data_IF_441725777741
#
_entry.id   IF_441725777741
#
_cell.length_a   1.000
_cell.length_b   1.000
_cell.length_c   1.000
_cell.angle_alpha   90.00
_cell.angle_beta   90.00
_cell.angle_gamma   90.00
#
_symmetry.space_group_name_H-M   'P 1'
#
loop_
_entity.id
_entity.type
_entity.pdbx_description
1 polymer ?
#
# COMPACT_ATOMS: atom_id res chain seq x y z
N UNK A 1 1.95 13.61 10.44
CA UNK A 1 1.50 13.50 9.54
C UNK A 1 0.64 12.22 9.88
N UNK A 2 -0.74 12.01 9.20
CA UNK A 2 -1.39 11.03 9.69
C UNK A 2 -1.24 10.32 7.95
N UNK A 3 -0.63 8.98 8.02
CA UNK A 3 -0.09 8.26 7.66
C UNK A 3 -1.01 6.92 7.47
N UNK A 4 -1.51 6.14 6.13
CA UNK A 4 -1.89 5.37 5.83
C UNK A 4 -0.98 4.13 4.97
N UNK A 5 -1.12 3.29 5.76
CA UNK A 5 -0.53 1.30 4.49
C UNK A 5 -1.48 0.70 4.77
N UNK A 6 -1.49 0.67 3.03
CA UNK A 6 -2.36 -0.69 2.78
C UNK A 6 -1.60 -1.69 2.35
N UNK A 7 -1.82 -3.03 2.59
CA UNK A 7 -1.35 -4.62 1.78
C UNK A 7 -2.73 -5.09 1.56
N UNK A 8 -2.99 -5.73 0.47
CA UNK A 8 -4.54 -6.28 0.26
C UNK A 8 -4.12 -8.13 0.83
N UNK A 9 -2.85 -8.59 1.44
CA UNK A 9 -2.77 -9.95 1.76
C UNK A 9 -2.25 -9.48 3.35
N UNK A 10 -2.27 -8.52 4.42
CA UNK A 10 -1.98 -8.27 5.30
C UNK A 10 -1.96 -9.87 6.60
N UNK A 11 -2.86 -10.74 6.33
CA UNK A 11 -3.27 -11.58 7.20
C UNK A 11 -2.09 -13.12 6.60
N UNK A 12 -1.71 -13.30 5.62
CA UNK A 12 -0.88 -14.03 5.24
C UNK A 12 0.92 -13.76 5.63
N UNK A 13 0.95 -12.82 6.41
CA UNK A 13 2.13 -12.18 7.35
C UNK A 13 3.49 -13.20 7.12
N UNK A 14 3.55 -12.81 4.86
CA UNK A 14 5.09 -13.27 4.83
C UNK A 14 5.68 -12.02 4.51
N UNK A 15 6.76 -12.54 3.50
CA UNK A 15 7.50 -11.25 2.95
C UNK A 15 7.27 -10.16 3.01
N UNK A 16 6.08 -9.82 1.73
CA UNK A 16 5.75 -8.52 1.45
C UNK A 16 5.06 -8.06 2.61
N UNK A 17 4.49 -8.51 3.49
CA UNK A 17 3.88 -7.88 4.82
C UNK A 17 4.80 -7.80 6.23
N UNK A 18 5.51 -8.40 5.87
CA UNK A 18 6.66 -8.15 6.86
C UNK A 18 7.63 -6.46 6.16
N UNK A 19 7.96 -6.11 4.73
CA UNK A 19 7.94 -4.83 4.49
C UNK A 19 7.46 -3.88 5.05
N UNK A 20 6.05 -4.01 4.30
CA UNK A 20 4.79 -3.03 4.98
C UNK A 20 4.83 -2.81 6.10
N UNK A 21 4.46 -3.48 6.88
CA UNK A 21 4.90 -3.45 8.37
C UNK A 21 5.98 -2.77 9.02
N UNK A 22 7.26 -3.38 8.48
CA UNK A 22 8.33 -2.17 8.87
C UNK A 22 8.61 -0.99 8.37
N UNK A 23 8.00 -0.57 7.29
CA UNK A 23 7.49 0.92 7.34
C UNK A 23 6.43 1.23 8.08
N UNK A 24 5.85 0.83 8.34
CA UNK A 24 4.64 1.17 8.97
C UNK A 24 5.36 1.24 10.77
N UNK A 25 6.27 0.22 11.03
CA UNK A 25 6.62 0.67 12.29
C UNK A 25 7.93 1.59 12.61
N UNK A 26 8.59 1.72 11.47
CA UNK A 26 9.85 3.21 11.58
C UNK A 26 8.75 4.20 11.69
N UNK A 27 7.80 4.47 10.57
CA UNK A 27 7.05 5.73 10.48
C UNK A 27 6.46 6.14 11.82
N UNK A 28 5.78 4.71 12.48
CA UNK A 28 4.90 5.02 14.05
C UNK A 28 5.91 5.89 14.96
N UNK A 29 7.15 6.10 14.92
CA UNK A 29 7.67 6.81 15.87
C UNK A 29 7.88 8.03 15.77
N UNK A 30 7.63 8.77 14.71
CA UNK A 30 7.65 10.07 14.48
C UNK A 30 5.97 10.55 14.21
N UNK A 31 5.17 9.69 13.76
CA UNK A 31 3.60 10.08 12.43
C UNK A 31 2.97 9.07 13.57
N UNK A 32 1.71 9.58 12.90
CA UNK A 32 0.35 8.73 13.22
C UNK A 32 0.26 7.66 11.97
N UNK A 33 0.21 6.40 12.64
CA UNK A 33 0.51 5.01 11.47
C UNK A 33 -1.20 4.96 11.55
N UNK A 34 -1.47 3.92 10.25
CA UNK A 34 -2.88 3.32 10.18
C UNK A 34 -2.67 2.74 9.24
N UNK A 35 -2.94 1.15 9.68
CA UNK A 35 -2.95 0.32 8.55
C UNK A 35 -4.19 -0.19 8.06
N UNK A 36 -4.29 -0.01 6.98
CA UNK A 36 -6.00 -0.57 6.40
C UNK A 36 -6.00 -2.10 6.78
N UNK A 37 -6.66 -2.30 7.79
CA UNK A 37 -7.25 -3.82 7.87
C UNK A 37 -8.44 -3.99 8.86
N UNK A 38 -9.75 -5.03 8.53
CA UNK A 38 -10.88 -5.01 9.58
C UNK A 38 -10.58 -5.77 11.06
N UNK A 39 -9.42 -6.53 10.65
CA UNK A 39 -8.80 -7.48 11.77
C UNK A 39 -8.53 -6.61 13.05
N UNK A 40 -8.87 -6.25 14.07
CA UNK A 40 -7.68 -5.61 14.91
C UNK A 40 -6.60 -6.45 15.82
N UNK A 41 -7.09 -7.60 15.58
CA UNK A 41 -6.09 -8.53 15.68
C UNK A 41 -4.87 -8.57 15.35
N UNK A 42 -4.62 -8.19 13.96
CA UNK A 42 -3.48 -8.53 13.10
C UNK A 42 -2.46 -7.70 13.58
N UNK A 43 -2.15 -6.75 13.97
CA UNK A 43 -1.03 -6.29 14.41
C UNK A 43 -0.11 -6.88 15.74
N UNK A 44 -1.00 -7.77 16.42
CA UNK A 44 -0.61 -8.39 17.43
C UNK A 44 0.00 -9.82 16.89
N UNK A 45 -0.62 -10.76 16.13
CA UNK A 45 -0.25 -11.87 14.97
C UNK A 45 0.70 -11.59 14.29
N UNK A 46 0.99 -10.28 13.83
CA UNK A 46 1.77 -9.78 13.11
C UNK A 46 3.52 -10.04 13.63
N UNK A 47 2.83 -9.17 15.22
CA UNK A 47 4.25 -9.00 16.27
C UNK A 47 4.65 -10.39 16.17
N UNK A 48 4.23 -11.31 16.75
CA UNK A 48 4.42 -12.63 17.07
C UNK A 48 5.27 -13.52 16.42
N UNK A 49 4.57 -12.97 15.19
CA UNK A 49 4.94 -14.15 14.11
C UNK A 49 6.20 -13.00 13.03
N UNK A 50 6.46 -12.00 13.24
CA UNK A 50 7.35 -11.32 12.25
C UNK A 50 8.53 -10.66 13.43
N UNK A 51 8.11 -10.77 14.52
CA UNK A 51 8.97 -10.14 15.86
C UNK A 51 8.70 -8.45 15.55
N UNK A 52 7.96 -7.69 14.35
CA UNK A 52 8.32 -6.33 14.43
C UNK A 52 7.35 -5.38 15.66
N UNK A 53 8.06 -5.03 16.08
CA UNK A 53 7.36 -3.83 16.77
C UNK A 53 6.12 -3.03 16.50
N UNK A 54 4.70 -3.04 16.55
CA UNK A 54 4.11 -2.75 16.09
C UNK A 54 2.81 -1.77 16.81
N UNK A 55 3.37 -1.41 18.72
CA UNK A 55 2.80 -0.72 19.75
C UNK A 55 2.11 0.32 19.44
N UNK A 56 2.95 1.48 18.27
CA UNK A 56 2.53 2.61 18.02
C UNK A 56 1.79 2.54 16.50
N UNK A 57 1.49 1.87 16.31
CA UNK A 57 0.67 1.48 14.48
C UNK A 57 -0.65 1.22 15.18
N UNK A 58 -1.69 1.72 14.76
CA UNK A 58 -3.02 1.69 14.36
C UNK A 58 -3.95 0.88 13.44
N UNK A 59 -4.82 -0.04 13.77
CA UNK A 59 -5.84 -0.15 12.70
C UNK A 59 -6.72 0.95 12.04
N UNK A 60 -6.70 1.14 11.06
CA UNK A 60 -8.34 1.38 10.58
C UNK A 60 -9.36 0.85 9.62
N UNK A 61 -10.44 0.73 9.71
CA UNK A 61 -11.12 0.01 8.54
C UNK A 61 -10.76 0.09 6.76
N UNK A 62 -10.84 -1.41 6.72
CA UNK A 62 -10.28 -1.63 4.88
C UNK A 62 -11.08 -0.80 4.22
N UNK A 63 -10.54 0.13 3.37
CA UNK A 63 -11.34 0.70 2.45
C UNK A 63 -10.92 0.78 1.11
N UNK A 64 -9.97 -0.08 0.75
CA UNK A 64 -9.37 -0.79 -0.74
C UNK A 64 -10.05 -1.80 -0.69
N UNK A 65 -10.88 -2.68 0.11
CA UNK A 65 -11.43 -4.26 -0.11
C UNK A 65 -12.60 -4.02 -1.43
N UNK A 66 -12.61 -5.28 -1.97
CA UNK A 66 -14.03 -5.06 -3.09
C UNK A 66 -14.91 -4.97 -2.54
N UNK A 67 -15.56 -5.61 -1.70
CA UNK A 67 -16.87 -5.39 -1.14
C UNK A 67 -17.06 -3.99 -0.53
N UNK A 68 -16.21 -2.74 -0.81
CA UNK A 68 -16.52 -1.56 -0.33
C UNK A 68 -16.54 -0.63 -1.15
N UNK A 69 -17.76 0.06 -0.58
CA UNK A 69 -18.06 1.27 -1.76
C UNK A 69 -17.08 2.14 -1.91
N UNK A 70 -16.89 2.50 -3.58
CA UNK A 70 -15.73 3.32 -3.92
C UNK A 70 -15.88 4.93 -3.28
N UNK A 71 -16.59 5.26 -2.83
CA UNK A 71 -17.46 6.43 -1.67
C UNK A 71 -16.57 6.77 -0.86
N UNK A 72 -16.62 4.79 -0.05
CA UNK A 72 -16.08 5.35 1.32
C UNK A 72 -14.81 5.58 0.96
N UNK A 73 -13.63 5.08 0.18
CA UNK A 73 -12.32 5.36 -0.45
C UNK A 73 -12.08 6.91 -0.87
N UNK A 74 -12.81 7.43 -1.26
CA UNK A 74 -13.07 8.76 -1.61
C UNK A 74 -13.08 9.54 -0.65
N UNK A 75 -14.14 9.20 0.62
CA UNK A 75 -14.02 10.33 1.53
C UNK A 75 -13.07 10.09 2.88
N UNK A 76 -12.42 8.97 2.62
CA UNK A 76 -11.38 8.61 3.66
C UNK A 76 -10.51 9.39 3.10
N UNK A 77 -9.89 8.72 2.15
CA UNK A 77 -8.26 9.12 1.77
C UNK A 77 -7.99 10.07 1.94
N UNK A 78 -8.45 11.40 1.71
CA UNK A 78 -7.84 12.96 1.63
C UNK A 78 -7.73 12.78 3.47
N UNK A 79 -8.09 12.23 4.10
CA UNK A 79 -7.48 12.66 5.54
C UNK A 79 -6.14 12.21 5.93
N UNK A 80 -5.72 11.90 4.80
CA UNK A 80 -4.38 11.06 5.29
C UNK A 80 -3.64 12.09 4.37
N UNK A 81 -2.28 12.09 4.88
CA UNK A 81 -1.20 13.05 4.29
C UNK A 81 -0.62 12.22 3.29
N UNK A 82 -0.24 10.92 3.43
CA UNK A 82 0.56 9.96 2.73
C UNK A 82 -0.30 8.43 2.51
N UNK A 83 -0.33 7.88 1.75
CA UNK A 83 -0.86 6.36 1.65
C UNK A 83 0.37 6.06 0.87
N UNK A 84 0.77 4.55 1.51
CA UNK A 84 1.78 3.40 1.15
C UNK A 84 1.14 2.54 0.27
N UNK A 85 0.84 2.08 -0.42
CA UNK A 85 -0.01 0.71 -0.95
C UNK A 85 1.04 -0.20 -1.60
N UNK A 86 1.04 -1.15 -0.78
CA UNK A 86 1.57 -3.15 -1.41
C UNK A 86 0.45 -2.87 -2.68
N UNK A 87 1.22 -2.81 -3.87
CA UNK A 87 0.50 -3.37 -5.19
C UNK A 87 0.75 -4.90 -5.62
N UNK A 88 -0.60 -5.46 -6.02
CA UNK A 88 -0.88 -6.94 -5.98
C UNK A 88 -1.17 -7.29 -7.88
N UNK A 89 -1.04 -6.31 -8.46
CA UNK A 89 -1.33 -5.84 -9.77
C UNK A 89 -2.66 -5.10 -10.30
N UNK A 90 -3.51 -4.92 -9.14
CA UNK A 90 -4.53 -3.57 -9.45
C UNK A 90 -4.00 -2.81 -8.12
N UNK A 91 -4.36 -1.23 -8.98
CA UNK A 91 -4.27 -0.20 -8.49
C UNK A 91 -5.53 0.29 -7.73
N UNK A 92 -5.17 0.51 -6.19
CA UNK A 92 -6.63 1.11 -5.56
C UNK A 92 -6.14 2.82 -6.05
N UNK A 93 -7.44 3.56 -6.40
CA UNK A 93 -7.78 4.72 -6.05
C UNK A 93 -7.83 5.50 -4.83
N UNK A 94 -6.31 6.42 -4.70
CA UNK A 94 -6.95 7.57 -3.55
C UNK A 94 -6.57 8.51 -3.99
N UNK A 95 -7.36 9.38 -2.86
CA UNK A 95 -7.61 11.13 -3.03
C UNK A 95 -6.60 11.32 -1.91
N UNK A 96 -5.34 10.83 -1.12
CA UNK A 96 -4.90 11.48 -0.65
C UNK A 96 -4.11 12.63 -1.40
N UNK A 97 -2.93 13.69 -0.07
CA UNK A 97 -2.54 14.22 -0.98
C UNK A 97 -1.15 13.64 -1.87
N UNK A 98 -0.52 12.54 -0.74
CA UNK A 98 0.43 11.91 -1.32
C UNK A 98 0.51 10.57 -1.79
N UNK A 99 0.61 10.07 -2.17
CA UNK A 99 0.55 8.34 -2.78
C UNK A 99 2.02 7.64 -2.88
N UNK A 100 2.65 6.67 -2.48
CA UNK A 100 3.18 5.54 -2.60
C UNK A 100 2.91 4.64 -3.26
N UNK A 101 3.23 4.03 -4.56
CA UNK A 101 2.71 2.94 -4.77
C UNK A 101 4.04 1.56 -5.09
N UNK A 102 3.58 0.59 -4.27
CA UNK A 102 5.22 -0.45 -3.99
C UNK A 102 4.82 -1.76 -4.75
N UNK A 103 5.89 -2.01 -5.78
CA UNK A 103 5.75 -3.20 -6.24
C UNK A 103 6.96 -4.09 -5.81
N UNK A 104 6.00 -5.32 -5.11
CA UNK A 104 7.34 -6.63 -4.51
C UNK A 104 7.42 -7.69 -5.92
N UNK A 105 6.62 -7.57 -6.76
CA UNK A 105 6.56 -8.64 -7.77
C UNK A 105 6.60 -8.05 -9.35
N UNK A 106 6.51 -8.62 -10.33
CA UNK A 106 7.09 -8.41 -11.29
C UNK A 106 5.40 -8.79 -12.36
N UNK A 107 5.04 -8.17 -12.93
CA UNK A 107 3.43 -7.81 -13.29
C UNK A 107 3.91 -8.10 -14.67
N UNK A 108 3.08 -8.50 -15.46
CA UNK A 108 3.11 -8.59 -16.77
C UNK A 108 1.73 -9.28 -17.71
N UNK A 109 1.09 -8.22 -18.60
CA UNK A 109 -0.18 -8.36 -19.43
C UNK A 109 -1.34 -8.74 -18.20
N UNK A 110 -1.11 -7.77 -17.39
CA UNK A 110 -2.63 -7.38 -15.83
C UNK A 110 -3.19 -6.58 -16.60
N UNK A 111 -2.97 -5.36 -17.68
CA UNK A 111 -3.92 -4.19 -18.40
C UNK A 111 -2.89 -3.26 -17.11
N UNK A 112 -1.90 -2.89 -16.97
CA UNK A 112 -1.70 -1.98 -16.06
C UNK A 112 -1.57 -0.74 -16.99
N UNK A 113 -1.34 -0.71 -18.32
CA UNK A 113 -1.65 0.48 -19.00
C UNK A 113 -2.89 0.84 -19.36
N UNK A 114 -3.92 0.18 -18.94
CA UNK A 114 -5.61 0.79 -18.98
C UNK A 114 -5.64 1.60 -19.01
N UNK A 115 -6.87 2.31 -19.44
CA UNK A 115 -6.92 4.08 -19.33
C UNK A 115 -7.24 4.33 -17.73
N UNK A 116 -7.94 3.42 -17.30
CA UNK A 116 -8.70 3.60 -15.80
C UNK A 116 -7.27 3.34 -14.97
N UNK A 117 -6.30 2.85 -15.35
CA UNK A 117 -4.80 2.68 -14.43
C UNK A 117 -4.05 3.92 -13.94
N UNK A 118 -3.89 4.39 -15.48
CA UNK A 118 -3.63 5.71 -15.85
C UNK A 118 -3.82 6.77 -15.60
N UNK A 119 -5.40 6.58 -15.38
CA UNK A 119 -5.80 7.99 -14.28
C UNK A 119 -5.44 7.55 -12.87
N UNK A 120 -5.55 6.36 -12.15
CA UNK A 120 -5.25 6.52 -10.85
C UNK A 120 -3.73 6.93 -10.36
N UNK A 121 -2.88 6.07 -11.37
CA UNK A 121 -1.03 6.49 -11.34
C UNK A 121 -1.12 7.59 -11.19
N UNK A 122 -1.81 9.03 -11.79
CA UNK A 122 -1.62 10.18 -12.06
C UNK A 122 -1.68 10.88 -9.89
N UNK A 123 -2.04 9.79 -9.36
CA UNK A 123 -2.60 9.94 -7.77
C UNK A 123 -0.95 9.75 -7.18
N UNK A 124 -0.35 9.31 -7.63
CA UNK A 124 0.98 8.23 -7.16
C UNK A 124 2.02 8.92 -7.47
N UNK A 125 2.78 9.69 -6.42
CA UNK A 125 3.73 10.58 -6.72
C UNK A 125 5.16 9.93 -6.84
N UNK A 126 4.76 8.31 -6.10
CA UNK A 126 6.14 7.67 -6.51
C UNK A 126 5.88 6.53 -6.53
N UNK A 127 6.56 5.62 -7.69
CA UNK A 127 6.28 3.88 -7.78
C UNK A 127 7.72 3.28 -7.40
N UNK A 128 7.95 2.60 -6.35
CA UNK A 128 8.86 1.77 -5.85
C UNK A 128 8.86 0.21 -6.12
N UNK A 129 10.14 0.00 -6.42
CA UNK A 129 10.38 -1.42 -6.79
C UNK A 129 11.37 -1.91 -5.84
N UNK A 130 11.16 -2.85 -5.07
CA UNK A 130 12.18 -3.93 -4.36
C UNK A 130 13.64 -4.39 -5.18
N UNK A 131 12.94 -4.09 -6.89
CA UNK A 131 14.32 -4.68 -7.55
C UNK A 131 14.23 -3.84 -8.66
N UNK A 132 15.69 -3.75 -9.81
CA UNK A 132 16.12 -3.73 -10.52
C UNK A 132 15.02 -4.94 -11.83
N UNK A 133 14.97 -6.00 -11.57
CA UNK A 133 14.36 -7.04 -12.04
C UNK A 133 12.72 -6.53 -12.11
N UNK A 134 12.45 -6.46 -11.02
CA UNK A 134 11.04 -5.93 -10.77
C UNK A 134 10.75 -4.97 -11.81
N UNK A 135 11.39 -3.32 -11.42
CA UNK A 135 11.31 -2.46 -12.27
C UNK A 135 11.62 -2.64 -13.24
N UNK A 136 12.21 -3.31 -14.03
CA UNK A 136 12.09 -3.63 -15.60
C UNK A 136 10.72 -4.35 -16.46
N UNK A 137 9.82 -4.77 -15.37
CA UNK A 137 8.31 -5.71 -15.56
C UNK A 137 7.75 -4.30 -15.21
N UNK A 138 7.54 -3.98 -14.29
CA UNK A 138 6.56 -2.47 -13.71
C UNK A 138 6.20 -1.30 -14.82
N UNK A 139 7.93 -0.91 -15.01
CA UNK A 139 8.16 0.27 -15.96
C UNK A 139 7.29 0.08 -17.58
N UNK A 140 7.32 -0.90 -17.74
CA UNK A 140 6.75 -1.48 -19.17
C UNK A 140 5.30 -1.97 -19.46
N UNK A 141 4.96 -2.57 -17.82
CA UNK A 141 3.61 -2.87 -17.80
C UNK A 141 2.38 -1.32 -17.80
N UNK A 142 3.04 -0.52 -16.88
CA UNK A 142 2.22 0.32 -16.19
C UNK A 142 2.54 1.52 -17.11
N UNK A 143 3.89 1.37 -17.97
CA UNK A 143 4.12 2.52 -18.01
C UNK A 143 4.75 4.11 -17.54
N UNK A 144 5.39 3.33 -16.27
CA UNK A 144 5.58 4.40 -15.17
C UNK A 144 7.08 4.44 -15.30
N UNK A 145 8.26 5.39 -14.25
CA UNK A 145 8.81 5.82 -14.66
C UNK A 145 9.73 5.18 -12.87
N UNK A 146 9.65 3.95 -12.53
CA UNK A 146 9.63 3.53 -10.81
C UNK A 146 11.30 3.86 -10.15
N UNK A 147 11.40 3.78 -8.98
CA UNK A 147 12.63 4.02 -7.85
C UNK A 147 13.00 2.54 -7.67
N UNK A 148 14.32 2.65 -6.80
CA UNK A 148 14.31 1.43 -6.19
C UNK A 148 14.83 1.74 -4.96
#
# INVERSE_FOLDING_TARGET
MKIGIYNPYLDSLSGGERYMLTIASCLSHQHDVSVFWDDHTILKKAHDRLSIDLKKVTVAPNIFDRGIPFLKSMVTTPQYDLIVVLCDGSIPFINSPVGILHFQRPFAGVGGFSLANQIKLKKYQKVICNSQFTKKYIDREYHVKSEI
#
